data_IF_608131512024
#
_entry.id   IF_608131512024
#
_cell.length_a   1.000
_cell.length_b   1.000
_cell.length_c   1.000
_cell.angle_alpha   90.00
_cell.angle_beta   90.00
_cell.angle_gamma   90.00
#
_symmetry.space_group_name_H-M   'P 1'
#
loop_
_entity.id
_entity.type
_entity.pdbx_description
1 polymer ?
#
# COMPACT_ATOMS: atom_id res chain seq x y z
N UNK A 1 5.56 -7.51 -5.91
CA UNK A 1 6.68 -6.78 -4.67
C UNK A 1 7.38 -8.43 -4.35
N UNK A 2 8.25 -8.62 -4.44
CA UNK A 2 8.79 -10.00 -3.41
C UNK A 2 8.55 -9.58 -2.02
N UNK A 3 7.89 -11.01 -1.15
CA UNK A 3 7.80 -11.19 -0.21
C UNK A 3 8.74 -10.25 0.67
N UNK A 4 10.33 -10.64 0.68
CA UNK A 4 11.14 -9.86 1.76
C UNK A 4 11.24 -8.49 1.37
N UNK A 5 11.10 -7.62 0.42
CA UNK A 5 11.27 -6.31 0.15
C UNK A 5 10.33 -5.78 0.39
N UNK A 6 8.86 -5.91 0.34
CA UNK A 6 7.37 -5.50 1.07
C UNK A 6 8.02 -5.81 2.54
N UNK A 7 7.88 -6.61 3.17
CA UNK A 7 8.55 -6.32 4.70
C UNK A 7 9.53 -5.33 5.24
N UNK A 8 10.73 -5.31 3.99
CA UNK A 8 11.99 -4.50 4.56
C UNK A 8 11.22 -2.73 4.47
N UNK A 9 10.77 -2.33 3.03
CA UNK A 9 10.01 -1.25 2.84
C UNK A 9 8.73 -0.82 4.03
N UNK A 10 8.05 -1.73 4.10
CA UNK A 10 7.08 -1.73 5.26
C UNK A 10 7.51 -1.41 6.64
N UNK A 11 9.19 -2.20 6.91
CA UNK A 11 9.64 -1.78 8.59
C UNK A 11 9.80 -0.15 9.03
N UNK A 12 10.58 0.32 7.22
CA UNK A 12 11.30 1.47 7.30
C UNK A 12 10.19 2.40 7.10
N UNK A 13 9.21 2.36 6.32
CA UNK A 13 7.49 3.54 6.83
C UNK A 13 7.39 3.26 7.98
N UNK A 14 7.08 1.87 8.61
CA UNK A 14 6.60 2.32 10.43
C UNK A 14 7.48 2.85 11.09
N UNK A 15 8.66 3.06 11.02
CA UNK A 15 9.77 4.14 11.45
C UNK A 15 9.52 5.50 11.34
N UNK A 16 9.20 5.69 9.81
CA UNK A 16 9.34 7.13 9.30
C UNK A 16 8.07 7.56 9.68
N UNK A 17 7.07 7.07 9.71
CA UNK A 17 5.83 7.87 9.81
C UNK A 17 4.52 7.40 11.12
N UNK A 18 5.06 6.49 11.41
CA UNK A 18 3.82 6.30 13.05
C UNK A 18 2.66 5.33 12.42
N UNK A 19 2.94 4.46 11.36
CA UNK A 19 2.01 4.08 10.63
C UNK A 19 0.92 3.42 11.62
N UNK A 20 -0.62 3.64 11.55
CA UNK A 20 -1.57 2.93 11.99
C UNK A 20 -2.61 2.37 11.03
N UNK A 21 -3.11 1.22 10.97
CA UNK A 21 -4.10 0.78 9.96
C UNK A 21 -5.10 0.02 10.92
N UNK A 22 -6.06 0.80 10.48
CA UNK A 22 -7.58 0.99 10.92
C UNK A 22 -8.59 0.12 10.61
N UNK A 23 -9.15 -0.46 10.80
CA UNK A 23 -10.60 -1.20 10.20
C UNK A 23 -10.28 -2.32 9.23
N UNK A 24 -8.94 -3.16 9.37
CA UNK A 24 -8.38 -4.24 8.08
C UNK A 24 -9.24 -5.35 8.52
N UNK A 25 -9.94 -5.01 9.24
CA UNK A 25 -11.41 -6.76 8.97
C UNK A 25 -12.32 -6.23 8.07
N UNK A 26 -12.23 -5.05 7.55
CA UNK A 26 -13.71 -4.58 7.15
C UNK A 26 -13.26 -5.07 5.36
N UNK A 27 -12.09 -5.53 5.92
CA UNK A 27 -12.11 -5.86 3.81
C UNK A 27 -12.25 -7.33 3.39
N UNK A 28 -13.63 -7.42 2.32
CA UNK A 28 -13.84 -8.28 1.91
C UNK A 28 -12.69 -9.31 1.37
N UNK A 29 -12.69 -10.77 1.93
CA UNK A 29 -12.09 -11.82 1.85
C UNK A 29 -12.04 -12.24 0.13
N UNK A 30 -10.42 -12.13 -0.66
CA UNK A 30 -10.70 -12.86 -2.39
C UNK A 30 -11.61 -12.33 -3.25
N UNK A 31 -11.99 -11.29 -2.67
CA UNK A 31 -12.96 -10.22 -3.65
C UNK A 31 -12.14 -9.46 -4.53
N UNK A 32 -12.20 -9.15 -5.73
CA UNK A 32 -11.47 -7.94 -6.35
C UNK A 32 -11.99 -6.11 -5.99
N UNK A 33 -10.66 -5.64 -5.76
CA UNK A 33 -11.09 -4.23 -5.06
C UNK A 33 -10.46 -3.25 -5.66
N UNK A 34 -10.62 -1.89 -5.67
CA UNK A 34 -10.81 -0.44 -5.96
C UNK A 34 -10.09 -0.03 -4.72
N UNK A 35 -9.10 0.47 -4.20
CA UNK A 35 -8.86 1.23 -3.29
C UNK A 35 -8.19 3.05 -3.74
N UNK A 36 -9.32 3.48 -3.51
CA UNK A 36 -9.35 4.86 -3.30
C UNK A 36 -9.18 5.49 -2.48
N UNK A 37 -7.37 6.51 -2.52
CA UNK A 37 -6.91 7.01 -1.53
C UNK A 37 -6.59 8.15 -2.33
N UNK A 38 -6.83 8.99 -0.80
CA UNK A 38 -5.95 10.56 -0.79
C UNK A 38 -4.85 10.49 -1.36
N UNK A 39 -4.52 11.42 -2.31
CA UNK A 39 -3.05 11.32 -3.06
C UNK A 39 -1.99 12.32 -2.45
N UNK A 40 -1.24 12.10 -1.71
CA UNK A 40 -0.34 13.18 -0.62
C UNK A 40 0.84 13.33 -0.70
N UNK A 41 1.57 12.04 -0.98
CA UNK A 41 2.64 11.85 -1.56
C UNK A 41 3.18 10.59 -2.82
N UNK A 42 4.74 11.14 -3.82
CA UNK A 42 4.66 10.01 -4.68
C UNK A 42 5.09 8.12 -3.81
N UNK A 43 4.81 8.52 -2.78
CA UNK A 43 5.32 6.92 -2.06
C UNK A 43 3.90 6.46 -1.51
N UNK A 44 2.98 7.37 -1.97
CA UNK A 44 1.19 6.66 -1.69
C UNK A 44 1.29 5.28 -1.80
N UNK A 45 1.54 4.83 -3.40
CA UNK A 45 1.47 3.52 -3.92
C UNK A 45 2.24 2.53 -3.24
N UNK A 46 3.48 2.69 -3.05
CA UNK A 46 4.65 2.04 -2.00
C UNK A 46 3.98 1.57 -0.58
N UNK A 47 3.63 2.70 0.10
CA UNK A 47 3.34 2.90 1.28
C UNK A 47 2.06 1.65 1.32
N UNK A 48 0.61 1.62 0.67
CA UNK A 48 -0.10 0.92 0.56
C UNK A 48 0.10 -0.72 0.58
N UNK A 49 1.06 -0.65 -0.41
CA UNK A 49 1.22 -1.82 -1.17
C UNK A 49 1.92 -2.25 0.17
N UNK A 50 2.23 -1.79 1.38
CA UNK A 50 3.18 -2.69 2.51
C UNK A 50 1.95 -2.96 3.31
N UNK A 51 1.44 -2.17 3.65
CA UNK A 51 0.32 -2.08 4.80
C UNK A 51 -0.86 -3.07 4.18
N UNK A 52 -1.60 -2.62 3.29
CA UNK A 52 -2.77 -3.94 2.72
C UNK A 52 -2.25 -5.28 1.87
N UNK A 53 -3.33 -6.13 2.79
CA UNK A 53 -2.68 -7.31 2.86
C UNK A 53 -2.52 -8.09 1.19
N UNK A 54 -3.03 -7.64 0.55
CA UNK A 54 -3.25 -8.34 -0.70
C UNK A 54 -2.37 -7.82 -1.80
N UNK A 55 -2.39 -8.21 -2.66
CA UNK A 55 -1.20 -7.56 -3.78
C UNK A 55 -2.38 -6.73 -4.25
N UNK A 56 -1.66 -5.40 -4.83
CA UNK A 56 -1.92 -4.36 -5.54
C UNK A 56 -1.25 -3.60 -6.46
N UNK A 57 -1.70 -3.10 -7.29
CA UNK A 57 -1.40 -2.62 -8.39
C UNK A 57 -2.30 -1.22 -8.66
N UNK A 58 -1.16 -0.41 -8.58
CA UNK A 58 -1.58 0.74 -8.30
C UNK A 58 -1.35 2.11 -9.93
N UNK A 59 -2.48 2.57 -10.04
CA UNK A 59 -2.69 3.03 -11.31
C UNK A 59 -1.89 4.66 -11.44
N UNK A 60 -1.50 4.86 -12.52
CA UNK A 60 -0.44 6.13 -12.51
C UNK A 60 -0.61 6.35 -13.75
N UNK A 61 0.05 7.96 -14.79
CA UNK A 61 -0.58 8.40 -15.80
C UNK A 61 1.08 7.88 -16.49
N UNK A 62 0.22 7.74 -17.93
CA UNK A 62 1.95 7.06 -19.02
C UNK A 62 3.26 7.62 -18.65
N UNK A 63 2.96 9.37 -18.58
CA UNK A 63 4.12 10.31 -18.55
C UNK A 63 5.17 10.16 -17.78
N UNK A 64 4.79 9.21 -16.27
CA UNK A 64 5.65 8.92 -15.42
C UNK A 64 6.54 7.63 -15.75
N UNK A 65 6.21 6.85 -16.80
CA UNK A 65 7.11 5.97 -17.12
C UNK A 65 7.58 6.11 -18.60
#
# INVERSE_FOLDING_TARGET
MKTFLRKLIGWIFRILWNIEVIGAQNLPPDEPMMIVANHSHVFDPLLISTVFPYNATAMAKAELF
#
